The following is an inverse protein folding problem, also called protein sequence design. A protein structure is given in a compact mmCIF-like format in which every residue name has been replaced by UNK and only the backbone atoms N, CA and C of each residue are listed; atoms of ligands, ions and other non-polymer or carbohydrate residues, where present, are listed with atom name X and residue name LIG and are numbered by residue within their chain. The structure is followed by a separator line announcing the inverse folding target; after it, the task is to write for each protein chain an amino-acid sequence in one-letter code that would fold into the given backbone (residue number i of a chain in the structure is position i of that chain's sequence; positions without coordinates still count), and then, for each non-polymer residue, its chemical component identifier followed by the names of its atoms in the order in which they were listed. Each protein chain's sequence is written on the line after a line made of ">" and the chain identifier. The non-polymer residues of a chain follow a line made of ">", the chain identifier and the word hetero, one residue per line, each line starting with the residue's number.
data_IF_547357673254
#
_entry.id   IF_547357673254
#
_cell.length_a   1.000
_cell.length_b   1.000
_cell.length_c   1.000
_cell.angle_alpha   90.00
_cell.angle_beta   90.00
_cell.angle_gamma   90.00
#
_symmetry.space_group_name_H-M   'P 1'
#
loop_
_entity.id
_entity.type
_entity.pdbx_description
1 polymer ?
2 polymer ?
3 polymer ?
4 non-polymer ?
5 water ?
#
loop_
_entity_poly.entity_id
_entity_poly.type
_entity_poly.pdbx_seq_one_letter_code
_entity_poly.pdbx_strand_id
2 'polydeoxyribonucleotide' '(DC)(DC)(DG)(DG)(DC)' ?
3 'polydeoxyribonucleotide' '(DG)(DG)(DC)(DC)(DG)' ?
#
# COMPACT_ATOMS: atom_id res chain seq x y z
N UNK A 1 -1.77 -11.55 11.17
CA UNK A 1 -2.90 -10.65 10.78
C UNK A 1 -3.59 -10.09 12.03
N UNK A 2 -2.99 -9.07 12.64
CA UNK A 2 -3.53 -8.42 13.84
C UNK A 2 -4.92 -7.85 13.55
N UNK A 3 -5.49 -7.13 14.50
CA UNK A 3 -6.81 -6.52 14.32
C UNK A 3 -7.88 -7.58 14.11
N UNK A 4 -7.65 -8.81 14.56
CA UNK A 4 -8.65 -9.86 14.36
C UNK A 4 -9.98 -9.50 15.03
N UNK A 5 -11.05 -9.55 14.24
CA UNK A 5 -12.37 -9.23 14.77
C UNK A 5 -12.69 -7.75 14.81
N UNK A 6 -11.72 -6.90 14.50
CA UNK A 6 -11.94 -5.45 14.53
C UNK A 6 -12.86 -4.99 13.40
N UNK A 7 -13.64 -3.92 13.63
CA UNK A 7 -14.52 -3.45 12.54
C UNK A 7 -13.72 -3.12 11.27
N UNK A 8 -14.38 -3.24 10.12
CA UNK A 8 -13.73 -2.98 8.86
C UNK A 8 -14.31 -1.85 8.02
N UNK A 9 -13.41 -1.06 7.43
CA UNK A 9 -13.80 0.03 6.57
C UNK A 9 -13.23 -0.31 5.21
N UNK A 10 -14.10 -0.59 4.23
CA UNK A 10 -13.58 -0.90 2.90
C UNK A 10 -13.52 0.37 2.08
N UNK A 11 -12.37 0.61 1.46
CA UNK A 11 -12.20 1.81 0.66
C UNK A 11 -12.71 1.59 -0.77
N UNK A 12 -13.44 2.58 -1.28
CA UNK A 12 -13.97 2.49 -2.63
C UNK A 12 -13.52 3.67 -3.47
N UNK A 13 -14.40 4.17 -4.32
CA UNK A 13 -14.09 5.29 -5.20
C UNK A 13 -14.61 6.64 -4.73
N UNK A 14 -15.35 6.64 -3.64
CA UNK A 14 -15.88 7.89 -3.13
C UNK A 14 -14.73 8.77 -2.64
N UNK A 15 -14.99 10.07 -2.47
CA UNK A 15 -13.97 11.04 -2.02
C UNK A 15 -13.26 10.48 -0.78
N UNK A 16 -11.94 10.61 -0.73
CA UNK A 16 -11.18 10.07 0.39
C UNK A 16 -11.71 10.57 1.74
N UNK A 17 -12.26 11.78 1.75
CA UNK A 17 -12.83 12.38 2.95
C UNK A 17 -13.87 11.48 3.64
N UNK A 18 -14.72 10.85 2.85
CA UNK A 18 -15.75 9.98 3.40
C UNK A 18 -15.15 8.84 4.24
N UNK A 19 -14.08 8.22 3.74
CA UNK A 19 -13.42 7.12 4.43
C UNK A 19 -12.64 7.61 5.64
N UNK A 20 -12.10 8.81 5.56
CA UNK A 20 -11.37 9.36 6.69
C UNK A 20 -12.38 9.48 7.84
N UNK A 21 -13.55 10.01 7.52
CA UNK A 21 -14.59 10.19 8.52
C UNK A 21 -15.12 8.85 9.02
N UNK A 22 -15.20 7.86 8.14
CA UNK A 22 -15.67 6.54 8.54
C UNK A 22 -14.72 5.94 9.58
N UNK A 23 -13.42 6.06 9.33
CA UNK A 23 -12.41 5.55 10.24
C UNK A 23 -12.53 6.26 11.59
N UNK A 24 -12.64 7.58 11.56
CA UNK A 24 -12.76 8.35 12.80
C UNK A 24 -14.01 8.00 13.62
N UNK A 25 -15.15 7.90 12.96
CA UNK A 25 -16.38 7.58 13.67
C UNK A 25 -16.38 6.15 14.22
N UNK A 26 -15.71 5.24 13.53
CA UNK A 26 -15.65 3.86 13.97
C UNK A 26 -14.85 3.79 15.26
N UNK A 27 -13.71 4.46 15.28
CA UNK A 27 -12.84 4.47 16.45
C UNK A 27 -13.49 5.21 17.62
N UNK A 28 -14.62 5.86 17.35
CA UNK A 28 -15.36 6.59 18.38
C UNK A 28 -16.36 5.66 19.05
N UNK A 29 -16.66 4.54 18.41
CA UNK A 29 -17.60 3.58 18.96
C UNK A 29 -17.14 3.07 20.33
N UNK A 30 -18.09 2.92 21.24
CA UNK A 30 -17.81 2.46 22.59
C UNK A 30 -17.20 1.06 22.55
N UNK A 31 -16.02 0.91 23.14
CA UNK A 31 -15.37 -0.38 23.17
C UNK A 31 -14.58 -0.74 21.91
N UNK A 32 -14.43 0.22 21.00
CA UNK A 32 -13.67 -0.04 19.77
C UNK A 32 -12.37 0.75 19.81
N UNK A 33 -11.24 0.05 19.70
CA UNK A 33 -9.94 0.70 19.74
C UNK A 33 -9.15 0.41 18.46
N UNK A 34 -9.71 -0.45 17.61
CA UNK A 34 -9.07 -0.82 16.36
C UNK A 34 -10.02 -0.78 15.16
N UNK A 35 -9.43 -0.60 13.99
CA UNK A 35 -10.18 -0.59 12.74
C UNK A 35 -9.22 -1.06 11.66
N UNK A 36 -9.71 -1.93 10.79
CA UNK A 36 -8.89 -2.42 9.70
C UNK A 36 -9.43 -1.80 8.42
N UNK A 37 -8.53 -1.21 7.66
CA UNK A 37 -8.89 -0.57 6.41
C UNK A 37 -8.51 -1.52 5.29
N UNK A 38 -9.47 -1.85 4.43
CA UNK A 38 -9.21 -2.78 3.34
C UNK A 38 -9.49 -2.13 2.00
N UNK A 39 -8.72 -2.50 1.00
CA UNK A 39 -8.89 -1.96 -0.36
C UNK A 39 -8.28 -2.91 -1.37
N UNK A 40 -8.83 -2.89 -2.59
CA UNK A 40 -8.33 -3.75 -3.66
C UNK A 40 -7.97 -2.90 -4.88
N UNK A 41 -6.96 -3.35 -5.61
CA UNK A 41 -6.53 -2.63 -6.81
C UNK A 41 -6.18 -1.17 -6.64
N UNK A 42 -6.68 -0.35 -7.57
CA UNK A 42 -6.42 1.08 -7.55
C UNK A 42 -6.86 1.74 -6.25
N UNK A 43 -7.83 1.14 -5.57
CA UNK A 43 -8.33 1.71 -4.32
C UNK A 43 -7.29 1.66 -3.20
N UNK A 44 -6.24 0.87 -3.42
CA UNK A 44 -5.18 0.75 -2.43
C UNK A 44 -4.55 2.12 -2.20
N UNK A 45 -4.44 2.92 -3.26
CA UNK A 45 -3.86 4.26 -3.17
C UNK A 45 -4.70 5.12 -2.24
N UNK A 46 -6.02 5.05 -2.41
CA UNK A 46 -6.95 5.83 -1.60
C UNK A 46 -6.94 5.36 -0.14
N UNK A 47 -6.75 4.06 0.07
CA UNK A 47 -6.71 3.51 1.40
C UNK A 47 -5.52 4.08 2.16
N UNK A 48 -4.37 4.13 1.50
CA UNK A 48 -3.17 4.66 2.14
C UNK A 48 -3.34 6.16 2.41
N UNK A 49 -3.94 6.87 1.46
CA UNK A 49 -4.16 8.31 1.62
C UNK A 49 -5.07 8.60 2.81
N UNK A 50 -6.16 7.84 2.94
CA UNK A 50 -7.10 8.04 4.02
C UNK A 50 -6.43 7.86 5.38
N UNK A 51 -5.64 6.79 5.50
CA UNK A 51 -4.93 6.51 6.74
C UNK A 51 -3.94 7.61 7.09
N UNK A 52 -3.18 8.07 6.09
CA UNK A 52 -2.22 9.13 6.34
C UNK A 52 -2.89 10.45 6.70
N UNK A 53 -4.04 10.72 6.10
CA UNK A 53 -4.81 11.93 6.40
C UNK A 53 -5.31 11.85 7.84
N UNK A 54 -5.81 10.67 8.23
CA UNK A 54 -6.28 10.45 9.59
C UNK A 54 -5.17 10.73 10.60
N UNK A 55 -4.03 10.09 10.40
CA UNK A 55 -2.87 10.24 11.28
C UNK A 55 -2.19 11.61 11.28
N UNK A 56 -2.02 12.20 10.10
CA UNK A 56 -1.35 13.49 10.00
C UNK A 56 -2.21 14.72 10.28
N UNK A 57 -3.52 14.61 10.06
CA UNK A 57 -4.39 15.76 10.24
C UNK A 57 -5.51 15.70 11.27
N UNK A 58 -6.03 14.51 11.53
CA UNK A 58 -7.14 14.38 12.48
C UNK A 58 -6.83 13.80 13.86
N UNK A 59 -6.12 12.67 13.89
CA UNK A 59 -5.81 12.03 15.17
C UNK A 59 -4.41 11.42 15.20
N UNK A 60 -3.48 12.16 15.79
CA UNK A 60 -2.10 11.70 15.90
C UNK A 60 -1.91 10.53 16.88
N UNK A 61 -2.94 10.19 17.63
CA UNK A 61 -2.85 9.08 18.58
C UNK A 61 -3.26 7.73 17.97
N UNK A 62 -3.44 7.71 16.66
CA UNK A 62 -3.80 6.49 15.95
C UNK A 62 -2.54 5.95 15.31
N UNK A 63 -2.15 4.75 15.70
CA UNK A 63 -0.95 4.12 15.16
C UNK A 63 -1.26 3.11 14.07
N UNK A 64 -0.28 2.90 13.20
CA UNK A 64 -0.42 1.90 12.15
C UNK A 64 0.20 0.67 12.78
N UNK A 65 -0.66 -0.19 13.30
CA UNK A 65 -0.27 -1.42 13.97
C UNK A 65 0.35 -2.47 13.04
N UNK A 66 -0.29 -2.70 11.90
CA UNK A 66 0.20 -3.69 10.95
C UNK A 66 -0.33 -3.43 9.55
N UNK A 67 0.40 -3.93 8.56
CA UNK A 67 -0.01 -3.79 7.16
C UNK A 67 0.30 -5.10 6.46
N UNK A 68 -0.70 -5.61 5.73
CA UNK A 68 -0.49 -6.84 4.98
C UNK A 68 -1.02 -6.67 3.58
N UNK A 69 -0.34 -7.29 2.62
CA UNK A 69 -0.79 -7.21 1.24
C UNK A 69 -0.99 -8.63 0.74
N UNK A 70 -1.84 -8.78 -0.27
CA UNK A 70 -2.13 -10.08 -0.86
C UNK A 70 -2.65 -9.82 -2.27
N UNK A 71 -3.12 -10.87 -2.93
CA UNK A 71 -3.66 -10.74 -4.27
C UNK A 71 -4.40 -12.01 -4.69
N UNK A 72 -5.09 -11.95 -5.82
CA UNK A 72 -5.84 -13.08 -6.33
C UNK A 72 -6.19 -12.86 -7.80
N UNK A 73 -6.21 -13.95 -8.58
CA UNK A 73 -6.54 -13.85 -9.98
C UNK A 73 -8.04 -14.05 -10.18
N UNK A 74 -8.65 -13.17 -10.96
CA UNK A 74 -10.08 -13.22 -11.22
C UNK A 74 -10.37 -13.53 -12.68
N UNK A 75 -11.56 -14.05 -12.95
CA UNK A 75 -11.96 -14.40 -14.32
C UNK A 75 -12.55 -13.21 -15.07
N UNK A 76 -11.81 -12.73 -16.08
CA UNK A 76 -12.25 -11.61 -16.89
C UNK A 76 -12.61 -12.10 -18.30
N UNK A 77 -13.87 -12.44 -18.49
CA UNK A 77 -14.35 -12.91 -19.79
C UNK A 77 -14.10 -11.91 -20.91
N UNK A 78 -13.14 -12.22 -21.79
CA UNK A 78 -12.81 -11.35 -22.90
C UNK A 78 -14.06 -10.91 -23.67
N UNK A 79 -13.97 -9.78 -24.40
CA UNK A 79 -15.11 -9.27 -25.17
C UNK A 79 -15.97 -10.33 -25.86
N UNK A 80 -15.47 -10.92 -26.95
CA UNK A 80 -16.24 -11.93 -27.67
C UNK A 80 -15.64 -13.32 -27.52
N UNK A 81 -14.43 -13.39 -26.95
CA UNK A 81 -13.78 -14.69 -26.76
C UNK A 81 -13.89 -15.20 -25.34
N UNK A 82 -13.11 -16.23 -25.01
CA UNK A 82 -13.13 -16.80 -23.67
C UNK A 82 -11.72 -17.04 -23.12
N UNK A 83 -11.37 -16.28 -22.08
CA UNK A 83 -10.06 -16.40 -21.46
C UNK A 83 -10.01 -15.33 -20.36
N UNK A 84 -9.23 -15.60 -19.31
CA UNK A 84 -9.11 -14.67 -18.20
C UNK A 84 -7.79 -14.85 -17.45
N UNK A 85 -7.10 -13.73 -17.25
CA UNK A 85 -5.81 -13.70 -16.54
C UNK A 85 -5.61 -12.30 -15.95
N UNK A 86 -6.11 -12.11 -14.73
CA UNK A 86 -5.98 -10.82 -14.05
C UNK A 86 -5.78 -11.01 -12.55
N UNK A 87 -4.65 -10.53 -12.05
CA UNK A 87 -4.36 -10.63 -10.63
C UNK A 87 -4.69 -9.29 -9.98
N UNK A 88 -5.51 -9.32 -8.94
CA UNK A 88 -5.91 -8.11 -8.24
C UNK A 88 -5.29 -8.11 -6.85
N UNK A 89 -4.55 -7.06 -6.55
CA UNK A 89 -3.89 -6.94 -5.25
C UNK A 89 -4.82 -6.33 -4.20
N UNK A 90 -4.48 -6.53 -2.94
CA UNK A 90 -5.27 -6.00 -1.84
C UNK A 90 -4.36 -5.56 -0.72
N UNK A 91 -4.86 -4.66 0.12
CA UNK A 91 -4.10 -4.22 1.27
C UNK A 91 -5.03 -4.23 2.48
N UNK A 92 -4.48 -4.51 3.65
CA UNK A 92 -5.20 -4.49 4.91
C UNK A 92 -4.33 -3.70 5.87
N UNK A 93 -4.83 -2.55 6.33
CA UNK A 93 -4.08 -1.71 7.24
C UNK A 93 -4.78 -1.74 8.58
N UNK A 94 -4.08 -2.24 9.60
CA UNK A 94 -4.64 -2.32 10.94
C UNK A 94 -4.29 -1.07 11.73
N UNK A 95 -5.30 -0.35 12.17
CA UNK A 95 -5.10 0.86 12.95
C UNK A 95 -5.51 0.61 14.39
N UNK A 96 -4.81 1.25 15.32
CA UNK A 96 -5.13 1.10 16.72
C UNK A 96 -5.05 2.42 17.47
N UNK A 97 -6.03 2.66 18.34
CA UNK A 97 -6.13 3.87 19.15
C UNK A 97 -5.09 4.08 20.24
N UNK A 98 -4.68 5.34 20.40
CA UNK A 98 -3.70 5.78 21.41
C UNK A 98 -2.43 5.06 21.80
N UNK A 99 -1.77 4.49 20.79
CA UNK A 99 -0.55 3.73 20.96
C UNK A 99 -0.10 3.53 22.39
N UNK B 1 11.96 -0.51 11.53
CA UNK B 1 13.39 -0.13 11.30
C UNK B 1 14.21 -1.34 10.85
N UNK B 2 14.01 -1.76 9.61
CA UNK B 2 14.71 -2.89 9.02
C UNK B 2 14.99 -2.61 7.55
N UNK B 3 15.72 -3.52 6.90
CA UNK B 3 16.07 -3.38 5.48
C UNK B 3 17.04 -2.23 5.27
N UNK B 4 17.58 -1.68 6.35
CA UNK B 4 18.51 -0.57 6.17
C UNK B 4 19.68 -0.97 5.29
N UNK B 5 20.07 -0.07 4.40
CA UNK B 5 21.18 -0.32 3.49
C UNK B 5 20.87 -1.18 2.28
N UNK B 6 19.70 -1.82 2.27
CA UNK B 6 19.33 -2.69 1.17
C UNK B 6 19.11 -1.94 -0.14
N UNK B 7 19.46 -2.57 -1.28
CA UNK B 7 19.27 -1.92 -2.58
C UNK B 7 17.78 -1.57 -2.74
N UNK B 8 17.49 -0.53 -3.52
CA UNK B 8 16.11 -0.06 -3.71
C UNK B 8 15.58 -0.16 -5.13
N UNK B 9 14.25 -0.26 -5.26
CA UNK B 9 13.59 -0.28 -6.55
C UNK B 9 12.45 0.74 -6.45
N UNK B 10 12.63 1.85 -7.16
CA UNK B 10 11.68 2.95 -7.20
C UNK B 10 10.61 2.69 -8.25
N UNK B 11 9.35 2.62 -7.83
CA UNK B 11 8.27 2.39 -8.79
C UNK B 11 7.94 3.72 -9.46
N UNK B 12 7.93 3.70 -10.79
CA UNK B 12 7.61 4.90 -11.55
C UNK B 12 6.29 4.72 -12.26
N UNK B 13 6.18 5.20 -13.50
CA UNK B 13 4.93 5.08 -14.26
C UNK B 13 5.03 4.05 -15.39
N UNK B 14 6.19 3.42 -15.52
CA UNK B 14 6.41 2.41 -16.55
C UNK B 14 5.56 1.19 -16.20
N UNK B 15 5.33 0.30 -17.18
CA UNK B 15 4.52 -0.90 -16.93
C UNK B 15 5.02 -1.68 -15.72
N UNK B 16 4.10 -2.33 -15.02
CA UNK B 16 4.43 -3.12 -13.85
C UNK B 16 5.46 -4.21 -14.13
N UNK B 17 5.42 -4.83 -15.30
CA UNK B 17 6.38 -5.89 -15.62
C UNK B 17 7.82 -5.38 -15.59
N UNK B 18 8.02 -4.11 -15.93
CA UNK B 18 9.36 -3.54 -15.92
C UNK B 18 9.92 -3.57 -14.50
N UNK B 19 9.09 -3.26 -13.52
CA UNK B 19 9.48 -3.25 -12.11
C UNK B 19 9.58 -4.65 -11.54
N UNK B 20 8.78 -5.57 -12.08
CA UNK B 20 8.84 -6.96 -11.63
C UNK B 20 10.23 -7.45 -12.01
N UNK B 21 10.65 -7.07 -13.22
CA UNK B 21 11.95 -7.44 -13.74
C UNK B 21 13.07 -6.80 -12.92
N UNK B 22 12.91 -5.54 -12.58
CA UNK B 22 13.90 -4.82 -11.78
C UNK B 22 14.08 -5.47 -10.40
N UNK B 23 12.98 -5.91 -9.80
CA UNK B 23 13.06 -6.56 -8.50
C UNK B 23 13.80 -7.89 -8.62
N UNK B 24 13.45 -8.68 -9.64
CA UNK B 24 14.09 -9.98 -9.82
C UNK B 24 15.58 -9.85 -10.10
N UNK B 25 15.96 -8.84 -10.89
CA UNK B 25 17.37 -8.64 -11.22
C UNK B 25 18.15 -8.15 -9.99
N UNK B 26 17.52 -7.28 -9.20
CA UNK B 26 18.16 -6.78 -7.99
C UNK B 26 18.38 -7.95 -7.05
N UNK B 27 17.42 -8.86 -7.01
CA UNK B 27 17.50 -10.05 -6.17
C UNK B 27 18.57 -11.04 -6.62
N UNK B 28 18.78 -11.12 -7.93
CA UNK B 28 19.78 -12.04 -8.48
C UNK B 28 21.21 -11.73 -8.09
N UNK B 29 21.46 -10.51 -7.65
CA UNK B 29 22.81 -10.12 -7.24
C UNK B 29 23.22 -10.97 -6.02
N UNK B 30 24.38 -11.61 -6.14
CA UNK B 30 24.92 -12.49 -5.12
C UNK B 30 24.90 -11.96 -3.69
N UNK B 31 25.21 -10.68 -3.52
CA UNK B 31 25.23 -10.11 -2.19
C UNK B 31 23.90 -9.66 -1.62
N UNK B 32 23.06 -9.05 -2.46
CA UNK B 32 21.76 -8.57 -2.02
C UNK B 32 20.91 -9.64 -1.35
N UNK B 33 20.55 -9.41 -0.09
CA UNK B 33 19.72 -10.33 0.68
C UNK B 33 18.31 -9.77 0.82
N UNK B 34 18.20 -8.46 0.64
CA UNK B 34 16.94 -7.74 0.77
C UNK B 34 16.81 -6.69 -0.34
N UNK B 35 15.57 -6.27 -0.59
CA UNK B 35 15.32 -5.23 -1.58
C UNK B 35 14.11 -4.43 -1.10
N UNK B 36 14.23 -3.11 -1.13
CA UNK B 36 13.13 -2.26 -0.71
C UNK B 36 12.46 -1.60 -1.91
N UNK B 37 11.16 -1.86 -2.04
CA UNK B 37 10.36 -1.30 -3.12
C UNK B 37 9.68 -0.05 -2.55
N UNK B 38 9.92 1.08 -3.22
CA UNK B 38 9.37 2.36 -2.79
C UNK B 38 8.47 3.00 -3.83
N UNK B 39 7.39 3.64 -3.38
CA UNK B 39 6.46 4.29 -4.29
C UNK B 39 5.68 5.41 -3.63
N UNK B 40 5.28 6.38 -4.43
CA UNK B 40 4.53 7.52 -3.94
C UNK B 40 3.25 7.75 -4.72
N UNK B 41 2.28 8.33 -4.05
CA UNK B 41 1.00 8.66 -4.66
C UNK B 41 0.27 7.55 -5.39
N UNK B 42 -0.04 7.82 -6.65
CA UNK B 42 -0.76 6.88 -7.50
C UNK B 42 0.01 5.62 -7.90
N UNK B 43 1.29 5.59 -7.56
CA UNK B 43 2.15 4.44 -7.89
C UNK B 43 2.17 3.38 -6.81
N UNK B 44 1.55 3.68 -5.68
CA UNK B 44 1.54 2.73 -4.57
C UNK B 44 0.85 1.41 -4.93
N UNK B 45 -0.31 1.46 -5.57
CA UNK B 45 -0.93 0.18 -5.89
C UNK B 45 -0.07 -0.56 -6.92
N UNK B 46 0.66 0.17 -7.77
CA UNK B 46 1.53 -0.47 -8.75
C UNK B 46 2.67 -1.19 -8.03
N UNK B 47 3.16 -0.60 -6.94
CA UNK B 47 4.23 -1.20 -6.15
C UNK B 47 3.74 -2.51 -5.53
N UNK B 48 2.52 -2.49 -4.98
CA UNK B 48 1.96 -3.70 -4.38
C UNK B 48 1.75 -4.76 -5.46
N UNK B 49 1.33 -4.35 -6.65
CA UNK B 49 1.11 -5.29 -7.76
C UNK B 49 2.42 -5.96 -8.16
N UNK B 50 3.47 -5.16 -8.31
CA UNK B 50 4.77 -5.69 -8.70
C UNK B 50 5.27 -6.72 -7.69
N UNK B 51 5.15 -6.39 -6.40
CA UNK B 51 5.59 -7.30 -5.35
C UNK B 51 4.76 -8.57 -5.30
N UNK B 52 3.45 -8.45 -5.54
CA UNK B 52 2.59 -9.63 -5.52
C UNK B 52 2.86 -10.57 -6.70
N UNK B 53 3.18 -10.00 -7.86
CA UNK B 53 3.49 -10.79 -9.04
C UNK B 53 4.72 -11.61 -8.73
N UNK B 54 5.73 -10.93 -8.20
CA UNK B 54 6.98 -11.57 -7.84
C UNK B 54 6.76 -12.72 -6.85
N UNK B 55 6.11 -12.41 -5.73
CA UNK B 55 5.86 -13.40 -4.68
C UNK B 55 4.97 -14.57 -5.08
N UNK B 56 3.94 -14.30 -5.88
CA UNK B 56 3.01 -15.33 -6.29
C UNK B 56 3.42 -16.11 -7.54
N UNK B 57 4.20 -15.48 -8.41
CA UNK B 57 4.57 -16.10 -9.66
C UNK B 57 6.06 -16.36 -9.95
N UNK B 58 6.96 -15.50 -9.50
CA UNK B 58 8.38 -15.69 -9.83
C UNK B 58 9.37 -16.04 -8.72
N UNK B 59 9.06 -15.65 -7.50
CA UNK B 59 9.92 -15.95 -6.37
C UNK B 59 8.95 -16.23 -5.24
N UNK B 60 8.43 -17.46 -5.23
CA UNK B 60 7.44 -17.89 -4.26
C UNK B 60 8.01 -18.07 -2.85
N UNK B 61 9.31 -17.95 -2.70
CA UNK B 61 9.92 -18.11 -1.38
C UNK B 61 10.39 -16.79 -0.78
N UNK B 62 10.15 -15.69 -1.50
CA UNK B 62 10.53 -14.39 -0.99
C UNK B 62 9.56 -14.01 0.11
N UNK B 63 10.05 -13.34 1.14
CA UNK B 63 9.17 -12.96 2.22
C UNK B 63 9.07 -11.45 2.32
N UNK B 64 7.88 -10.98 2.69
CA UNK B 64 7.66 -9.55 2.87
C UNK B 64 8.12 -9.30 4.30
N UNK B 65 9.32 -8.75 4.43
CA UNK B 65 9.93 -8.47 5.71
C UNK B 65 9.20 -7.41 6.53
N UNK B 66 8.73 -6.36 5.86
CA UNK B 66 8.04 -5.30 6.55
C UNK B 66 7.49 -4.30 5.53
N UNK B 67 6.46 -3.55 5.93
CA UNK B 67 5.83 -2.56 5.08
C UNK B 67 5.57 -1.32 5.92
N UNK B 68 5.95 -0.16 5.40
CA UNK B 68 5.75 1.10 6.12
C UNK B 68 5.10 2.10 5.17
N UNK B 69 4.20 2.92 5.68
CA UNK B 69 3.58 3.96 4.86
C UNK B 69 3.88 5.30 5.54
N UNK B 70 3.87 6.36 4.76
CA UNK B 70 4.18 7.68 5.28
C UNK B 70 3.59 8.67 4.29
N UNK B 71 3.80 9.95 4.54
CA UNK B 71 3.30 10.96 3.63
C UNK B 71 4.16 12.20 3.78
N UNK B 72 4.25 12.97 2.71
CA UNK B 72 5.07 14.18 2.70
C UNK B 72 4.25 15.34 2.13
N UNK B 73 4.48 16.54 2.65
CA UNK B 73 3.76 17.70 2.15
C UNK B 73 4.47 18.23 0.92
N UNK B 74 3.69 18.57 -0.10
CA UNK B 74 4.19 19.12 -1.35
C UNK B 74 3.60 20.51 -1.51
N UNK B 75 4.46 21.51 -1.70
CA UNK B 75 4.01 22.89 -1.88
C UNK B 75 3.94 23.09 -3.40
N UNK B 76 2.74 22.97 -3.95
CA UNK B 76 2.52 23.11 -5.39
C UNK B 76 2.38 24.59 -5.71
N UNK B 77 2.15 24.92 -6.98
CA UNK B 77 2.00 26.32 -7.39
C UNK B 77 0.82 26.45 -8.34
N UNK B 78 -0.25 27.08 -7.86
CA UNK B 78 -1.46 27.28 -8.65
C UNK B 78 -1.19 28.16 -9.87
N UNK B 79 -1.84 27.87 -11.02
CA UNK B 79 -1.62 28.70 -12.20
C UNK B 79 -1.72 30.15 -11.77
N UNK B 80 -2.52 30.37 -10.74
CA UNK B 80 -2.74 31.67 -10.14
C UNK B 80 -1.76 31.75 -8.96
N UNK B 81 -1.11 32.89 -8.78
CA UNK B 81 -0.15 33.06 -7.70
C UNK B 81 -0.67 32.62 -6.33
N UNK B 82 0.24 32.57 -5.36
CA UNK B 82 -0.08 32.14 -4.01
C UNK B 82 -0.67 30.81 -3.53
N UNK B 83 0.02 29.75 -3.92
CA UNK B 83 -0.35 28.37 -3.59
C UNK B 83 -0.22 27.79 -2.16
N UNK B 84 -0.57 26.52 -2.00
CA UNK B 84 -0.47 25.90 -0.68
C UNK B 84 -0.20 24.40 -0.68
N UNK B 85 -0.01 23.88 0.53
CA UNK B 85 0.30 22.49 0.78
C UNK B 85 -0.64 21.48 0.12
N UNK B 86 -0.08 20.31 -0.13
CA UNK B 86 -0.78 19.19 -0.74
C UNK B 86 -0.10 17.97 -0.12
N UNK B 87 -0.86 16.89 0.08
CA UNK B 87 -0.31 15.69 0.69
C UNK B 87 -0.11 14.52 -0.25
N UNK B 88 1.07 13.92 -0.18
CA UNK B 88 1.37 12.77 -1.02
C UNK B 88 1.83 11.62 -0.13
N UNK B 89 1.17 10.47 -0.28
CA UNK B 89 1.49 9.30 0.51
C UNK B 89 2.61 8.52 -0.14
N UNK B 90 3.24 7.65 0.64
CA UNK B 90 4.32 6.81 0.15
C UNK B 90 4.27 5.45 0.84
N UNK B 91 4.95 4.49 0.25
CA UNK B 91 5.02 3.14 0.82
C UNK B 91 6.41 2.58 0.58
N UNK B 92 6.85 1.72 1.50
CA UNK B 92 8.15 1.05 1.39
C UNK B 92 7.85 -0.40 1.74
N UNK B 93 8.20 -1.30 0.85
CA UNK B 93 7.97 -2.72 1.06
C UNK B 93 9.33 -3.42 1.00
N UNK B 94 9.73 -3.99 2.13
CA UNK B 94 11.00 -4.68 2.23
C UNK B 94 10.81 -6.15 1.93
N UNK B 95 11.53 -6.63 0.91
CA UNK B 95 11.46 -8.03 0.52
C UNK B 95 12.74 -8.69 0.99
N UNK B 96 12.64 -9.94 1.43
CA UNK B 96 13.79 -10.66 1.92
C UNK B 96 13.82 -12.10 1.41
N UNK B 97 14.98 -12.52 0.90
CA UNK B 97 15.14 -13.86 0.38
C UNK B 97 14.93 -14.89 1.49
N UNK B 98 14.30 -16.00 1.14
CA UNK B 98 14.02 -17.07 2.09
C UNK B 98 15.29 -17.50 2.82
N UNK B 99 15.11 -17.96 4.06
CA UNK B 99 16.24 -18.40 4.86
C UNK B 99 15.90 -18.47 6.34
X LIG E 1 -3.66 -7.72 17.97
X LIG E 1 -4.86 -8.18 18.71
X LIG E 1 -3.23 -8.77 17.02
X LIG E 1 -3.98 -6.47 17.22
X LIG E 1 -2.55 -7.46 18.93
#
# INVERSE_FOLDING_TARGET
>A
MACEGAPEVRIGRKPVMNYVLAILTTLMEQGTNQVVVKARGRNINRAVDAVEIVRKRFAKNIEIKDIKIDSQEIEVQTPEGQTRTRRVSSIEICLEKAGESA
>B
MACEGAPEVRIGRKPVMNYVLAILTTLMEQGTNQVVVKARGRNINRAVDAVEIVRKRFAKNIEIKDIKIDSQEIEVQTPEGQTRTRRVSSIEICLEKAGESA
>E hetero
1 PO4 P O1 O2 O3 O4
#
